data_IF_529374271680
#
_entry.id   IF_529374271680
#
_cell.length_a   1.000
_cell.length_b   1.000
_cell.length_c   1.000
_cell.angle_alpha   90.00
_cell.angle_beta   90.00
_cell.angle_gamma   90.00
#
_symmetry.space_group_name_H-M   'P 1'
#
loop_
_entity.id
_entity.type
_entity.pdbx_description
1 polymer ?
#
# COMPACT_ATOMS: atom_id res chain seq x y z
N UNK A 1 -6.30 -5.08 -20.36
CA UNK A 1 -5.85 -4.70 -21.49
C UNK A 1 -4.29 -5.43 -20.89
N UNK A 2 -4.04 -6.43 -21.67
CA UNK A 2 -2.80 -7.12 -21.14
C UNK A 2 -1.71 -6.32 -21.63
N UNK A 3 -0.77 -5.97 -21.06
CA UNK A 3 0.72 -5.32 -20.62
C UNK A 3 1.39 -6.33 -21.01
N UNK A 4 1.91 -6.07 -22.19
CA UNK A 4 3.24 -6.75 -22.70
C UNK A 4 3.99 -6.23 -21.32
N UNK A 5 4.72 -6.80 -20.90
CA UNK A 5 6.17 -6.59 -19.49
C UNK A 5 7.23 -7.33 -20.37
N UNK A 6 8.09 -6.33 -20.10
CA UNK A 6 9.74 -6.65 -21.22
C UNK A 6 10.21 -7.54 -20.08
N UNK A 7 10.57 -6.49 -19.24
CA UNK A 7 11.27 -6.32 -18.04
C UNK A 7 10.62 -6.43 -16.42
N UNK A 8 11.19 -6.65 -15.79
CA UNK A 8 11.03 -6.78 -14.39
C UNK A 8 11.77 -5.37 -13.13
N UNK A 9 11.57 -5.18 -11.74
CA UNK A 9 12.59 -4.94 -11.29
C UNK A 9 12.26 -5.81 -9.86
N UNK A 10 13.11 -6.32 -8.80
CA UNK A 10 13.23 -6.49 -7.49
C UNK A 10 13.51 -6.58 -6.64
N UNK A 11 13.34 -6.01 -5.95
CA UNK A 11 14.19 -5.66 -4.52
C UNK A 11 15.56 -4.80 -5.21
N UNK A 12 15.45 -3.59 -5.70
CA UNK A 12 16.10 -2.95 -6.51
C UNK A 12 16.83 -3.29 -7.68
N UNK A 13 16.79 -4.62 -7.94
CA UNK A 13 17.61 -5.21 -9.27
C UNK A 13 16.93 -5.43 -10.24
N UNK A 14 17.26 -5.05 -11.42
CA UNK A 14 16.38 -5.53 -12.54
C UNK A 14 16.64 -6.53 -13.27
N UNK A 15 16.08 -7.64 -14.26
CA UNK A 15 15.71 -8.87 -15.12
C UNK A 15 17.24 -8.76 -15.67
N UNK A 16 16.72 -7.43 -16.50
CA UNK A 16 17.53 -7.27 -17.40
C UNK A 16 19.28 -6.87 -17.36
N UNK A 17 19.41 -6.33 -16.39
CA UNK A 17 20.88 -6.25 -15.55
C UNK A 17 21.71 -7.74 -15.75
N UNK A 18 20.88 -8.76 -15.46
CA UNK A 18 21.10 -9.88 -14.94
C UNK A 18 21.51 -10.10 -16.67
N UNK A 19 20.88 -9.95 -18.06
CA UNK A 19 21.36 -10.34 -18.57
C UNK A 19 19.98 -11.45 -19.28
N UNK A 20 18.72 -11.30 -18.79
CA UNK A 20 17.49 -12.08 -18.58
C UNK A 20 16.11 -11.30 -19.59
N UNK A 21 15.52 -11.88 -19.70
CA UNK A 21 14.09 -11.56 -20.25
C UNK A 21 12.83 -12.32 -19.81
N UNK A 22 11.71 -11.81 -19.61
CA UNK A 22 10.39 -12.28 -19.82
C UNK A 22 10.23 -13.40 -20.50
N UNK A 23 9.86 -14.30 -21.07
CA UNK A 23 9.26 -15.08 -22.41
C UNK A 23 7.99 -15.59 -22.01
N UNK A 24 7.83 -17.00 -22.86
CA UNK A 24 6.57 -17.68 -22.76
C UNK A 24 7.14 -18.80 -23.47
N UNK A 25 7.33 -20.07 -22.88
CA UNK A 25 7.67 -21.46 -23.26
C UNK A 25 6.28 -21.87 -23.83
N UNK A 26 5.22 -21.29 -23.61
CA UNK A 26 3.75 -22.23 -23.90
C UNK A 26 2.93 -20.80 -24.66
N UNK A 27 3.60 -20.77 -26.10
CA UNK A 27 2.97 -19.78 -27.03
C UNK A 27 1.30 -20.79 -27.36
N UNK A 28 0.96 -21.73 -26.66
CA UNK A 28 -0.48 -22.41 -27.58
C UNK A 28 -1.60 -21.86 -27.44
N UNK A 29 -1.83 -20.99 -26.09
CA UNK A 29 -3.34 -20.23 -25.50
C UNK A 29 -3.11 -18.90 -25.86
N UNK A 30 -3.38 -17.84 -26.81
CA UNK A 30 -3.11 -16.58 -27.18
C UNK A 30 -4.08 -15.87 -25.98
N UNK A 31 -4.67 -16.37 -25.30
CA UNK A 31 -5.50 -16.23 -24.04
C UNK A 31 -5.39 -16.55 -22.49
N UNK A 32 -4.75 -15.85 -21.49
CA UNK A 32 -4.23 -16.04 -20.23
C UNK A 32 -5.67 -15.44 -19.36
N UNK A 33 -6.27 -15.94 -18.53
CA UNK A 33 -6.94 -15.50 -17.59
C UNK A 33 -6.06 -15.64 -16.10
N UNK A 34 -5.96 -14.02 -15.97
CA UNK A 34 -5.05 -14.05 -14.78
C UNK A 34 -5.72 -13.86 -13.37
N UNK A 35 -5.90 -14.28 -12.38
CA UNK A 35 -6.50 -13.57 -10.90
C UNK A 35 -5.98 -11.93 -10.61
N UNK A 36 -6.98 -11.58 -10.65
CA UNK A 36 -6.51 -10.36 -9.90
C UNK A 36 -6.04 -9.86 -8.54
N UNK A 37 -6.26 -10.91 -7.89
CA UNK A 37 -6.78 -10.64 -6.32
C UNK A 37 -7.80 -9.77 -6.20
N UNK A 38 -8.89 -9.41 -7.13
CA UNK A 38 -9.93 -8.65 -6.68
C UNK A 38 -11.26 -9.63 -6.22
N UNK A 39 -11.25 -10.91 -5.71
CA UNK A 39 -12.34 -11.19 -5.23
C UNK A 39 -13.02 -11.14 -3.92
N UNK A 40 -13.66 -10.10 -3.97
CA UNK A 40 -14.56 -9.62 -2.77
C UNK A 40 -15.55 -10.90 -2.54
N UNK A 41 -15.30 -11.56 -1.56
CA UNK A 41 -16.26 -12.48 -0.52
C UNK A 41 -17.16 -11.99 0.37
N UNK A 42 -18.45 -12.07 0.13
CA UNK A 42 -19.55 -11.58 0.83
C UNK A 42 -20.37 -12.21 1.81
N UNK A 43 -19.88 -11.96 3.45
CA UNK A 43 -20.22 -12.14 4.34
C UNK A 43 -22.15 -12.21 4.49
N UNK A 44 -23.47 -13.16 4.18
CA UNK A 44 -24.15 -12.39 4.28
C UNK A 44 -25.17 -13.54 5.47
N UNK A 45 -26.08 -12.71 6.12
CA UNK A 45 -27.24 -13.02 7.01
C UNK A 45 -28.34 -13.23 6.61
N UNK A 46 -28.90 -14.11 5.65
CA UNK A 46 -30.38 -14.41 5.41
C UNK A 46 -31.37 -13.97 6.45
N UNK A 47 -32.03 -13.05 5.70
CA UNK A 47 -33.50 -12.73 5.77
C UNK A 47 -34.88 -12.93 5.49
N UNK A 48 -35.74 -12.59 6.19
CA UNK A 48 -37.18 -12.76 5.35
C UNK A 48 -37.37 -14.42 5.03
N UNK A 49 -36.81 -15.40 5.05
CA UNK A 49 -36.96 -16.44 4.65
C UNK A 49 -35.91 -16.71 3.26
N UNK A 50 -34.55 -16.09 3.91
CA UNK A 50 -34.10 -16.17 2.29
C UNK A 50 -34.64 -15.02 0.95
N UNK A 51 -35.73 -14.43 1.34
CA UNK A 51 -36.05 -13.29 0.68
C UNK A 51 -34.80 -11.93 0.37
N UNK A 52 -34.17 -11.69 1.12
CA UNK A 52 -33.38 -10.55 1.55
C UNK A 52 -32.29 -11.13 2.85
N UNK A 53 -30.86 -10.59 1.74
CA UNK A 53 -29.60 -10.96 2.68
C UNK A 53 -29.04 -9.49 2.74
N UNK A 54 -28.48 -9.49 4.48
CA UNK A 54 -28.02 -8.53 5.06
C UNK A 54 -26.65 -8.86 4.68
N UNK A 55 -25.61 -7.82 4.47
CA UNK A 55 -24.34 -7.88 4.85
C UNK A 55 -23.65 -7.58 5.72
N UNK A 56 -22.74 -8.81 6.50
CA UNK A 56 -22.30 -8.70 7.82
C UNK A 56 -20.61 -8.33 7.33
N UNK A 57 -20.03 -8.58 6.46
CA UNK A 57 -18.88 -8.22 6.21
C UNK A 57 -18.53 -8.13 4.67
N UNK A 58 -17.70 -7.55 4.50
CA UNK A 58 -16.17 -8.25 2.96
C UNK A 58 -15.64 -8.43 3.20
N UNK A 59 -14.75 -9.70 2.74
CA UNK A 59 -12.79 -9.60 2.34
C UNK A 59 -12.58 -9.93 1.38
N UNK A 60 -11.10 -9.64 1.05
CA UNK A 60 -10.26 -10.54 0.62
C UNK A 60 -9.97 -11.64 0.56
N UNK A 61 -9.88 -13.13 0.21
CA UNK A 61 -9.87 -14.28 0.22
C UNK A 61 -8.46 -14.33 -0.59
N UNK A 62 -8.13 -13.78 -1.74
CA UNK A 62 -6.83 -13.90 -2.41
C UNK A 62 -6.07 -13.17 -2.16
N UNK A 63 -4.71 -12.87 -2.39
CA UNK A 63 -3.53 -11.92 -2.97
C UNK A 63 -3.82 -12.59 -4.63
N UNK A 64 -2.93 -11.16 -5.30
CA UNK A 64 -2.47 -11.41 -6.28
C UNK A 64 -1.78 -12.55 -6.62
N UNK A 65 -1.83 -12.88 -7.71
CA UNK A 65 -0.72 -13.94 -8.39
C UNK A 65 -0.61 -14.42 -9.58
N UNK A 66 0.65 -14.27 -10.16
CA UNK A 66 0.96 -14.23 -11.39
C UNK A 66 1.63 -15.10 -11.64
N UNK A 67 2.28 -15.76 -13.48
CA UNK A 67 2.69 -16.56 -13.49
C UNK A 67 3.13 -16.21 -15.09
N UNK A 68 4.98 -16.61 -15.17
CA UNK A 68 5.55 -16.23 -16.39
C UNK A 68 6.63 -16.70 -16.46
N UNK A 69 7.37 -17.02 -17.30
CA UNK A 69 8.76 -17.30 -17.60
C UNK A 69 9.93 -16.89 -17.69
N UNK A 70 11.18 -16.68 -17.48
CA UNK A 70 11.77 -16.11 -17.86
C UNK A 70 13.19 -17.31 -18.42
N UNK A 71 14.11 -16.92 -19.22
CA UNK A 71 15.23 -16.79 -20.03
C UNK A 71 16.50 -16.13 -20.55
N UNK A 72 17.46 -16.71 -20.58
CA UNK A 72 18.38 -15.57 -21.33
C UNK A 72 18.21 -14.58 -22.54
N UNK A 73 18.49 -13.59 -22.45
CA UNK A 73 18.43 -12.93 -22.98
C UNK A 73 19.59 -13.16 -24.81
N UNK A 74 18.96 -13.98 -25.58
CA UNK A 74 19.63 -13.80 -27.16
C UNK A 74 20.33 -13.22 -27.35
N UNK A 75 20.15 -11.83 -27.01
CA UNK A 75 21.40 -10.54 -28.07
C UNK A 75 22.13 -10.24 -26.90
N UNK A 76 22.29 -10.71 -25.76
CA UNK A 76 22.91 -10.27 -24.82
C UNK A 76 23.93 -11.92 -24.02
N UNK A 77 23.51 -12.64 -24.66
CA UNK A 77 24.38 -14.04 -24.24
C UNK A 77 24.62 -14.74 -25.55
N UNK A 78 25.75 -15.08 -25.42
CA UNK A 78 26.66 -16.18 -26.78
C UNK A 78 25.25 -17.79 -27.04
N UNK A 79 25.02 -18.25 -25.61
CA UNK A 79 24.17 -19.37 -25.52
C UNK A 79 22.99 -18.91 -24.81
N UNK A 80 21.78 -20.03 -24.45
CA UNK A 80 20.53 -19.76 -23.74
C UNK A 80 20.62 -20.81 -22.85
N UNK A 81 21.62 -21.64 -22.55
CA UNK A 81 21.64 -22.73 -21.02
C UNK A 81 22.14 -21.84 -19.90
N UNK A 82 21.27 -22.11 -18.89
CA UNK A 82 21.29 -21.42 -17.55
C UNK A 82 21.89 -22.16 -17.45
N UNK A 83 23.33 -22.29 -16.87
CA UNK A 83 24.48 -22.66 -15.54
C UNK A 83 23.84 -22.46 -14.47
N UNK A 84 24.85 -23.33 -13.72
CA UNK A 84 24.97 -24.00 -12.18
C UNK A 84 24.90 -22.46 -11.37
N UNK A 85 25.96 -21.64 -11.79
CA UNK A 85 26.50 -20.85 -10.99
C UNK A 85 25.18 -19.61 -11.43
N UNK A 86 24.71 -19.36 -12.50
CA UNK A 86 23.54 -18.11 -12.75
C UNK A 86 22.47 -18.51 -12.13
N UNK A 87 21.71 -20.02 -12.16
CA UNK A 87 20.76 -20.65 -11.35
C UNK A 87 21.34 -20.17 -10.01
N UNK A 88 22.10 -20.43 -9.53
CA UNK A 88 22.01 -20.15 -8.20
C UNK A 88 22.26 -18.77 -7.71
N UNK A 89 22.57 -17.76 -8.39
CA UNK A 89 22.41 -16.29 -8.90
C UNK A 89 20.69 -15.78 -8.72
N UNK A 90 20.20 -16.56 -9.14
CA UNK A 90 18.86 -16.42 -9.93
C UNK A 90 17.93 -16.75 -8.36
N UNK A 91 17.77 -17.96 -7.82
CA UNK A 91 17.80 -18.36 -6.63
C UNK A 91 17.96 -17.46 -5.47
N UNK A 92 19.00 -17.14 -5.50
CA UNK A 92 19.45 -16.57 -4.38
C UNK A 92 18.87 -15.20 -4.58
N UNK A 93 18.60 -15.24 -5.52
CA UNK A 93 17.51 -13.27 -5.68
C UNK A 93 16.07 -13.24 -5.06
N UNK A 94 15.28 -14.20 -6.09
CA UNK A 94 14.11 -14.20 -6.61
C UNK A 94 13.32 -15.02 -5.44
N UNK A 95 13.63 -16.39 -5.05
CA UNK A 95 13.44 -17.29 -3.89
C UNK A 95 13.71 -16.42 -2.48
N UNK A 96 12.92 -15.72 -1.80
CA UNK A 96 13.16 -15.13 -1.02
C UNK A 96 11.67 -15.68 0.62
N UNK A 97 12.50 -15.77 1.57
CA UNK A 97 11.73 -15.63 2.43
C UNK A 97 10.50 -15.00 2.93
N UNK A 98 10.91 -13.98 2.31
CA UNK A 98 9.93 -12.28 2.61
C UNK A 98 9.28 -11.63 1.17
N UNK A 99 8.16 -11.19 1.32
CA UNK A 99 7.43 -10.48 0.50
C UNK A 99 8.65 -8.62 0.09
N UNK A 100 9.00 -8.46 -0.86
CA UNK A 100 9.58 -7.27 -1.61
C UNK A 100 9.43 -6.33 -2.49
N UNK A 101 9.49 -5.39 -2.69
CA UNK A 101 9.06 -4.40 -4.05
C UNK A 101 9.44 -5.21 -5.20
N UNK A 102 8.33 -5.38 -5.84
CA UNK A 102 8.42 -5.98 -7.53
C UNK A 102 7.67 -4.64 -8.40
N UNK A 103 8.09 -4.73 -9.59
CA UNK A 103 7.05 -3.81 -10.92
C UNK A 103 7.52 -4.54 -11.77
N UNK A 104 6.46 -4.71 -12.92
CA UNK A 104 6.54 -4.73 -14.04
C UNK A 104 7.37 -3.41 -15.06
N UNK A 105 7.82 -3.92 -16.02
CA UNK A 105 8.97 -2.91 -16.99
C UNK A 105 7.94 -2.78 -18.25
N UNK A 106 7.36 -1.71 -18.75
CA UNK A 106 6.68 -2.21 -20.18
C UNK A 106 7.77 -2.07 -21.60
N UNK A 107 7.82 -2.18 -22.35
CA UNK A 107 8.23 -1.77 -23.51
C UNK A 107 7.34 -0.28 -23.94
N UNK A 108 6.41 0.04 -24.11
CA UNK A 108 6.15 1.40 -24.41
C UNK A 108 5.80 1.96 -23.10
N UNK A 109 6.44 3.15 -22.57
CA UNK A 109 5.63 4.50 -22.09
C UNK A 109 4.64 5.10 -22.07
N UNK A 110 3.74 4.33 -22.72
CA UNK A 110 2.53 4.76 -23.67
C UNK A 110 1.32 5.22 -22.72
N UNK A 111 1.48 3.74 -21.65
CA UNK A 111 0.22 3.83 -20.83
C UNK A 111 0.48 4.28 -19.48
N UNK A 112 1.20 5.18 -19.10
CA UNK A 112 2.27 4.63 -17.28
C UNK A 112 1.74 4.72 -16.04
N UNK A 113 0.50 4.43 -16.06
CA UNK A 113 -0.12 4.14 -15.08
C UNK A 113 0.62 2.38 -13.67
N UNK A 114 1.35 1.52 -14.62
CA UNK A 114 1.65 0.24 -13.83
C UNK A 114 3.37 0.45 -13.35
N UNK A 115 4.43 1.24 -14.10
CA UNK A 115 5.37 1.32 -14.33
C UNK A 115 5.87 2.19 -12.45
N UNK A 116 4.73 2.35 -11.84
CA UNK A 116 4.74 2.89 -10.14
C UNK A 116 3.97 2.15 -9.66
N UNK A 117 3.75 1.20 -9.63
CA UNK A 117 2.82 0.56 -9.34
C UNK A 117 4.01 -0.60 -8.71
N UNK A 118 3.69 -0.45 -7.23
CA UNK A 118 4.73 -1.48 -6.82
C UNK A 118 3.86 -2.69 -6.02
N UNK A 119 4.29 -4.17 -6.32
CA UNK A 119 3.79 -5.06 -5.82
C UNK A 119 4.59 -5.58 -4.49
N UNK A 120 4.38 -5.91 -3.21
CA UNK A 120 5.21 -6.65 -2.52
C UNK A 120 4.90 -8.28 -2.89
N UNK A 121 6.01 -8.69 -3.55
CA UNK A 121 5.69 -10.09 -3.53
C UNK A 121 6.52 -11.00 -3.76
N UNK A 122 6.66 -12.03 -3.57
CA UNK A 122 7.82 -13.53 -3.47
C UNK A 122 7.31 -14.38 -4.80
N UNK A 123 8.55 -15.30 -4.98
CA UNK A 123 8.39 -16.15 -5.95
C UNK A 123 8.74 -17.48 -5.58
N UNK A 124 7.77 -18.30 -6.06
CA UNK A 124 7.85 -19.75 -6.15
C UNK A 124 8.41 -19.89 -7.53
N UNK A 125 9.80 -21.09 -8.07
CA UNK A 125 10.47 -21.04 -9.00
C UNK A 125 10.94 -22.38 -9.46
N UNK A 126 10.61 -22.75 -10.70
CA UNK A 126 10.48 -24.01 -11.21
C UNK A 126 11.48 -24.65 -12.75
N UNK A 127 12.13 -25.39 -12.83
CA UNK A 127 13.37 -25.37 -14.08
C UNK A 127 12.58 -25.84 -15.23
N UNK A 128 12.54 -24.96 -16.30
CA UNK A 128 12.14 -25.45 -17.61
C UNK A 128 13.51 -25.99 -18.56
N UNK A 129 13.73 -27.16 -18.66
CA UNK A 129 14.41 -28.32 -19.16
C UNK A 129 14.02 -28.66 -20.62
N UNK A 130 15.33 -28.58 -21.62
CA UNK A 130 14.93 -29.11 -22.88
C UNK A 130 16.29 -29.98 -23.33
N UNK A 131 15.64 -31.27 -23.22
CA UNK A 131 16.86 -32.04 -23.41
C UNK A 131 18.21 -32.47 -22.14
N UNK A 132 17.77 -32.49 -21.03
CA UNK A 132 18.11 -32.46 -19.69
C UNK A 132 18.87 -30.99 -19.40
N UNK A 133 19.23 -30.28 -20.30
CA UNK A 133 19.79 -28.46 -20.03
C UNK A 133 18.70 -27.79 -19.53
N UNK A 134 19.15 -26.65 -19.10
CA UNK A 134 18.29 -25.61 -17.93
C UNK A 134 18.10 -24.81 -19.11
N UNK A 135 16.82 -24.17 -19.72
CA UNK A 135 16.76 -23.55 -20.97
C UNK A 135 16.05 -21.89 -20.04
N UNK A 136 15.34 -21.90 -19.19
CA UNK A 136 14.37 -21.25 -18.22
C UNK A 136 13.72 -21.41 -17.43
N UNK A 137 12.91 -20.97 -16.58
CA UNK A 137 12.61 -20.73 -14.92
C UNK A 137 11.50 -20.08 -15.14
N UNK A 138 9.82 -21.29 -14.37
CA UNK A 138 8.91 -20.55 -14.56
C UNK A 138 9.13 -19.86 -12.76
N UNK A 139 8.07 -18.75 -12.86
CA UNK A 139 7.88 -18.00 -11.80
C UNK A 139 6.72 -17.99 -11.65
N UNK A 140 6.24 -18.69 -10.21
CA UNK A 140 5.03 -18.12 -9.67
C UNK A 140 5.03 -17.19 -8.70
N UNK A 141 4.52 -15.65 -9.19
CA UNK A 141 3.92 -14.84 -8.33
C UNK A 141 3.17 -15.05 -7.02
N UNK A 142 3.63 -14.29 -5.94
CA UNK A 142 2.58 -14.27 -4.93
C UNK A 142 2.59 -12.85 -4.13
N UNK A 143 1.76 -12.37 -4.17
CA UNK A 143 1.84 -11.00 -2.96
C UNK A 143 1.35 -10.93 -1.58
N UNK A 144 1.53 -9.94 -1.42
CA UNK A 144 1.09 -10.25 0.12
C UNK A 144 -0.05 -9.15 0.51
N UNK A 145 -1.01 -8.79 -0.27
CA UNK A 145 -1.70 -7.82 -0.42
C UNK A 145 -2.86 -8.25 -1.95
N UNK A 146 -4.12 -8.01 -2.43
CA UNK A 146 -5.05 -8.25 -2.94
C UNK A 146 -4.89 -6.52 -4.20
N UNK A 147 -3.59 -6.04 -3.84
CA UNK A 147 -3.72 -5.05 -4.73
C UNK A 147 -2.47 -4.38 -4.90
N UNK A 148 -1.61 -3.21 -6.01
CA UNK A 148 -0.18 -2.77 -5.91
C UNK A 148 -0.38 -1.16 -4.83
N UNK A 149 0.84 -0.89 -4.58
CA UNK A 149 0.70 0.49 -4.16
C UNK A 149 1.52 1.19 -5.29
N UNK A 150 1.27 2.80 -5.48
CA UNK A 150 1.93 3.91 -5.79
C UNK A 150 3.03 4.13 -5.49
N UNK A 151 3.30 5.35 -5.32
CA UNK A 151 4.49 6.03 -5.13
C UNK A 151 4.21 6.58 -3.83
N UNK A 152 4.72 6.89 -2.68
CA UNK A 152 4.69 7.60 -0.88
C UNK A 152 4.51 8.89 -1.65
N UNK A 153 3.16 9.11 -1.23
CA UNK A 153 3.04 10.61 -1.06
C UNK A 153 3.46 11.02 0.36
N UNK A 154 4.27 12.00 0.55
CA UNK A 154 3.87 12.79 1.65
C UNK A 154 3.86 14.56 1.73
N UNK A 155 3.05 14.73 2.76
CA UNK A 155 2.86 15.98 3.06
C UNK A 155 3.37 16.59 4.96
N UNK A 156 3.87 18.10 4.83
CA UNK A 156 3.94 18.35 5.79
C UNK A 156 3.22 19.42 6.46
N UNK A 157 2.30 19.54 7.17
CA UNK A 157 1.72 20.74 8.17
C UNK A 157 1.74 21.13 9.01
N UNK A 158 1.52 22.77 9.23
CA UNK A 158 1.77 23.11 10.25
C UNK A 158 0.52 23.59 11.22
N UNK A 159 0.60 23.15 12.51
CA UNK A 159 -0.94 23.76 13.49
C UNK A 159 -0.27 24.47 14.64
N UNK A 160 -1.25 25.40 15.04
CA UNK A 160 -0.27 26.39 15.68
C UNK A 160 -1.01 25.54 17.16
N UNK A 161 -0.78 26.68 18.35
CA UNK A 161 -1.03 25.91 19.77
C UNK A 161 -2.59 26.53 20.31
N UNK A 162 -3.23 26.94 19.20
CA UNK A 162 -4.54 28.01 19.84
C UNK A 162 -5.34 26.70 19.62
N UNK A 163 -6.22 26.46 20.22
CA UNK A 163 -7.29 25.21 20.22
C UNK A 163 -8.36 25.61 19.56
N UNK A 164 -8.68 24.45 18.50
CA UNK A 164 -9.59 24.82 17.00
C UNK A 164 -8.43 25.03 15.86
N UNK A 165 -7.60 25.31 16.49
CA UNK A 165 -6.67 25.60 14.64
C UNK A 165 -6.49 24.05 14.26
N UNK A 166 -7.18 24.58 12.84
CA UNK A 166 -6.88 23.53 12.14
C UNK A 166 -5.76 23.54 11.00
N UNK A 167 -5.07 22.39 10.17
CA UNK A 167 -4.86 21.96 8.85
C UNK A 167 -4.92 20.79 8.49
N UNK A 168 -5.31 21.03 6.76
CA UNK A 168 -5.89 20.32 6.11
C UNK A 168 -5.00 19.03 4.77
N UNK A 169 -4.89 17.85 4.98
CA UNK A 169 -4.30 17.13 3.78
C UNK A 169 -4.93 17.41 2.89
N UNK A 170 -3.74 17.40 1.81
CA UNK A 170 -3.96 17.86 0.20
C UNK A 170 -5.21 16.30 0.28
N UNK A 171 -6.42 16.53 -0.51
CA UNK A 171 -7.27 16.37 -0.96
C UNK A 171 -7.05 15.10 -1.90
N UNK A 172 -6.33 15.91 -3.03
CA UNK A 172 -6.02 15.34 -4.41
C UNK A 172 -4.78 14.06 -3.99
N UNK A 173 -3.92 14.10 -2.97
CA UNK A 173 -3.29 12.60 -2.53
C UNK A 173 -4.18 11.73 -1.50
N UNK A 174 -5.16 12.21 -0.98
CA UNK A 174 -6.00 10.95 -0.62
C UNK A 174 -6.71 10.30 -1.61
N UNK A 175 -7.34 11.10 -2.85
CA UNK A 175 -8.29 10.05 -4.07
C UNK A 175 -7.30 9.47 -4.68
N UNK A 176 -5.77 9.45 -4.70
CA UNK A 176 -5.09 8.58 -5.15
C UNK A 176 -5.38 6.90 -5.00
N UNK A 177 -5.96 7.38 -3.79
CA UNK A 177 -6.29 5.82 -3.22
C UNK A 177 -7.49 4.57 -4.07
N UNK A 178 -7.26 4.09 -4.39
CA UNK A 178 -8.37 3.23 -5.80
C UNK A 178 -9.32 2.66 -3.94
N UNK A 179 -9.22 2.26 -3.32
CA UNK A 179 -9.55 1.37 -1.95
C UNK A 179 -10.66 2.81 -1.20
N UNK A 180 -11.78 2.63 -1.39
CA UNK A 180 -12.70 3.11 -0.05
C UNK A 180 -12.30 2.88 1.41
N UNK A 181 -12.17 4.04 2.64
CA UNK A 181 -11.68 3.46 3.63
C UNK A 181 -10.54 4.16 4.76
N UNK A 182 -10.43 3.33 5.37
CA UNK A 182 -9.15 4.31 6.19
C UNK A 182 -7.85 4.30 5.87
N UNK A 183 -6.89 5.02 5.97
CA UNK A 183 -5.78 5.17 5.41
C UNK A 183 -4.93 5.54 6.69
N UNK A 184 -4.12 4.35 6.77
CA UNK A 184 -3.24 4.52 8.00
C UNK A 184 -2.26 5.01 7.60
N UNK A 185 -1.21 6.77 7.09
CA UNK A 185 0.22 6.90 7.25
C UNK A 185 0.93 6.18 8.51
N UNK A 186 2.20 6.69 8.10
CA UNK A 186 3.19 6.71 9.06
C UNK A 186 3.37 8.47 9.23
N UNK A 187 3.59 8.72 10.85
CA UNK A 187 3.38 10.29 10.90
C UNK A 187 4.87 10.61 11.29
N UNK A 188 5.18 11.39 11.41
CA UNK A 188 6.25 12.18 12.43
C UNK A 188 6.29 13.51 12.53
N UNK A 189 5.77 13.98 13.93
CA UNK A 189 5.62 14.93 14.52
C UNK A 189 6.25 15.90 15.24
N UNK A 190 7.00 16.81 14.58
CA UNK A 190 7.53 17.95 15.58
C UNK A 190 7.00 18.69 16.92
N UNK A 191 7.22 18.44 18.09
CA UNK A 191 6.34 19.34 18.59
C UNK A 191 7.27 21.26 18.50
N UNK A 192 6.18 21.69 19.26
CA UNK A 192 7.01 23.34 18.65
C UNK A 192 6.76 24.05 20.56
N UNK A 193 6.48 23.20 21.67
CA UNK A 193 6.83 23.93 22.80
C UNK A 193 6.06 22.53 24.01
N UNK A 194 6.21 22.91 25.26
CA UNK A 194 6.19 22.06 26.36
C UNK A 194 4.86 21.75 26.43
N UNK A 195 4.59 21.08 26.92
CA UNK A 195 2.76 20.29 27.35
C UNK A 195 2.45 19.41 26.40
N UNK A 196 0.81 18.94 26.45
CA UNK A 196 0.60 17.87 26.19
C UNK A 196 0.28 18.23 24.55
N UNK A 197 0.32 17.29 23.70
CA UNK A 197 0.15 16.85 22.11
C UNK A 197 -1.41 16.46 22.31
N UNK A 198 -1.92 17.44 21.84
CA UNK A 198 -3.63 16.93 21.16
C UNK A 198 -4.04 17.24 20.25
N UNK A 199 -4.84 16.63 19.47
CA UNK A 199 -5.17 16.51 18.28
C UNK A 199 -6.68 15.63 17.52
N UNK A 200 -7.19 16.11 16.80
CA UNK A 200 -8.19 15.39 16.48
C UNK A 200 -8.40 15.53 15.30
N UNK A 201 -8.20 14.10 14.34
CA UNK A 201 -8.38 13.63 13.20
C UNK A 201 -10.52 13.66 12.32
N UNK A 202 -10.48 15.15 11.91
CA UNK A 202 -12.08 14.79 11.61
C UNK A 202 -12.42 14.75 10.31
N UNK A 203 -13.28 13.66 10.11
CA UNK A 203 -13.94 13.56 8.76
C UNK A 203 -15.34 14.12 8.05
N UNK A 204 -15.19 14.72 6.95
CA UNK A 204 -16.16 15.68 6.12
C UNK A 204 -17.43 15.58 6.80
N UNK A 205 -18.53 16.39 7.00
CA UNK A 205 -19.31 16.73 7.24
C UNK A 205 -20.63 15.82 6.86
N UNK A 206 -20.86 15.35 5.53
CA UNK A 206 -21.61 14.25 5.50
C UNK A 206 -21.88 12.80 5.59
N UNK A 207 -20.86 12.55 6.52
CA UNK A 207 -20.80 11.03 6.81
C UNK A 207 -21.04 10.23 7.95
N UNK A 208 -22.45 10.75 8.71
CA UNK A 208 -22.64 10.80 10.22
C UNK A 208 -22.96 9.09 9.96
N UNK A 209 -23.23 8.20 9.43
CA UNK A 209 -24.15 6.91 8.83
C UNK A 209 -23.00 5.60 8.19
N UNK A 210 -21.70 5.83 8.27
CA UNK A 210 -21.69 4.60 7.56
C UNK A 210 -20.65 3.90 8.46
N UNK A 211 -19.97 5.05 8.93
CA UNK A 211 -19.42 4.26 10.22
C UNK A 211 -19.61 4.25 11.75
N UNK A 212 -20.68 3.51 12.15
CA UNK A 212 -21.47 3.86 13.20
C UNK A 212 -20.91 3.40 14.36
N UNK A 213 -19.77 3.18 14.66
CA UNK A 213 -18.99 3.28 15.99
C UNK A 213 -17.97 5.02 16.36
N UNK A 214 -18.29 5.59 14.98
CA UNK A 214 -17.63 7.60 15.10
C UNK A 214 -18.90 7.76 14.89
N UNK A 215 -19.54 7.91 15.75
CA UNK A 215 -21.04 8.77 15.96
C UNK A 215 -20.38 10.09 16.43
N UNK A 216 -19.62 10.66 15.63
CA UNK A 216 -19.39 11.89 15.73
C UNK A 216 -18.28 12.09 14.39
N UNK A 217 -18.06 13.56 14.00
CA UNK A 217 -17.24 13.83 12.82
C UNK A 217 -15.83 13.78 13.50
N UNK A 218 -15.61 12.94 14.21
CA UNK A 218 -14.42 12.64 14.90
C UNK A 218 -13.85 11.47 14.40
N UNK A 219 -13.08 10.93 13.64
CA UNK A 219 -12.09 9.49 13.45
C UNK A 219 -11.51 9.09 14.51
N UNK A 220 -10.22 10.45 15.15
CA UNK A 220 -9.38 10.30 16.09
C UNK A 220 -9.56 11.06 17.39
N UNK A 221 -8.96 10.71 18.17
CA UNK A 221 -8.38 11.88 19.07
C UNK A 221 -7.45 11.50 19.74
N UNK A 222 -5.75 12.20 19.33
CA UNK A 222 -4.83 11.29 19.65
C UNK A 222 -4.52 12.38 20.54
N UNK A 223 -3.81 12.06 21.68
CA UNK A 223 -3.32 12.65 23.31
C UNK A 223 -2.25 11.57 23.36
N UNK A 224 -0.86 13.02 23.48
CA UNK A 224 0.33 12.64 24.33
C UNK A 224 0.82 13.84 25.28
N UNK A 225 1.03 13.24 26.39
CA UNK A 225 0.68 14.40 27.75
C UNK A 225 2.50 14.33 27.87
N UNK A 226 3.00 15.73 28.46
CA UNK A 226 4.95 15.88 28.60
C UNK A 226 5.19 16.01 27.82
N UNK A 227 5.06 16.18 26.52
CA UNK A 227 5.94 16.24 25.19
C UNK A 227 6.82 17.78 25.52
N UNK A 228 7.92 18.12 25.22
CA UNK A 228 8.71 19.05 25.19
C UNK A 228 9.03 19.59 23.78
N UNK A 229 9.50 20.80 23.64
CA UNK A 229 9.93 21.27 22.29
C UNK A 229 11.02 20.94 21.60
N UNK A 230 10.94 20.42 20.35
CA UNK A 230 11.67 20.01 19.59
C UNK A 230 11.42 18.40 19.77
N UNK A 231 10.47 17.75 20.65
CA UNK A 231 10.45 16.42 20.41
C UNK A 231 9.83 15.76 19.23
N UNK A 232 10.33 14.48 19.28
CA UNK A 232 9.76 14.20 17.48
C UNK A 232 9.23 12.48 18.60
N UNK A 233 7.53 13.09 17.79
CA UNK A 233 6.82 11.68 17.69
C UNK A 233 6.66 10.72 16.68
N UNK A 234 7.24 9.40 16.18
CA UNK A 234 6.95 8.89 15.09
C UNK A 234 5.96 8.06 15.48
N UNK A 235 5.13 7.87 15.13
CA UNK A 235 3.89 7.31 14.47
C UNK A 235 3.98 6.19 13.36
N UNK A 236 3.57 4.91 13.24
CA UNK A 236 3.51 3.68 12.42
C UNK A 236 1.94 3.37 12.37
N UNK A 237 1.24 3.95 12.26
CA UNK A 237 -0.47 3.62 12.12
C UNK A 237 -1.13 1.99 11.87
N UNK A 238 -0.16 1.69 10.83
CA UNK A 238 -0.60 0.48 9.92
C UNK A 238 -0.16 -0.28 11.51
N UNK A 239 1.14 -0.31 11.99
CA UNK A 239 1.46 -1.47 12.61
C UNK A 239 1.58 -1.22 13.88
N UNK A 240 0.38 0.26 13.83
CA UNK A 240 0.27 0.15 15.71
C UNK A 240 1.34 0.99 16.50
N UNK A 241 2.85 1.13 16.40
CA UNK A 241 3.92 1.27 16.85
C UNK A 241 4.06 2.71 17.01
N UNK A 242 4.95 3.49 18.12
CA UNK A 242 4.94 4.81 18.40
C UNK A 242 6.10 4.84 19.11
N UNK A 243 6.74 6.05 18.64
CA UNK A 243 8.35 6.15 18.86
C UNK A 243 8.46 7.91 19.86
N UNK A 244 9.16 8.07 20.48
CA UNK A 244 10.19 9.64 20.61
C UNK A 244 11.17 9.48 20.19
N UNK A 245 11.26 10.53 19.94
CA UNK A 245 13.38 11.45 19.93
C UNK A 245 13.82 11.23 21.31
N UNK A 246 12.84 11.13 22.54
CA UNK A 246 13.00 11.33 23.41
C UNK A 246 13.62 10.38 24.74
N UNK A 247 14.31 9.55 25.03
CA UNK A 247 14.75 8.39 25.78
C UNK A 247 14.51 8.25 27.68
N UNK A 248 13.61 9.62 27.91
CA UNK A 248 13.66 10.22 28.82
C UNK A 248 11.69 10.01 28.80
N UNK A 249 11.16 10.40 27.99
CA UNK A 249 9.59 10.58 27.71
C UNK A 249 9.29 9.04 27.38
N UNK A 250 8.75 8.84 28.62
CA UNK A 250 8.00 7.33 28.62
C UNK A 250 6.72 7.15 28.29
N UNK A 251 6.12 7.28 26.54
CA UNK A 251 5.37 7.01 26.20
C UNK A 251 3.79 6.03 26.77
N UNK A 252 4.44 4.92 26.80
CA UNK A 252 3.77 4.17 27.60
C UNK A 252 2.78 4.82 28.73
N UNK A 253 3.24 5.56 29.44
CA UNK A 253 2.26 6.56 30.24
C UNK A 253 1.38 7.32 29.92
N UNK A 254 1.72 8.67 29.05
CA UNK A 254 2.02 9.13 28.60
C UNK A 254 0.50 9.44 27.08
N UNK A 255 0.46 8.70 26.23
CA UNK A 255 -0.11 8.27 25.04
C UNK A 255 -1.32 7.79 25.46
N UNK A 256 -2.35 8.33 24.81
CA UNK A 256 -3.96 7.57 24.91
C UNK A 256 -4.21 5.98 23.92
N UNK A 257 -3.58 5.80 23.31
CA UNK A 257 -3.53 4.74 22.65
C UNK A 257 -3.99 4.44 21.64
N UNK A 258 -4.62 5.84 20.95
CA UNK A 258 -4.88 6.25 20.13
C UNK A 258 -4.61 6.29 18.83
N UNK A 259 -4.63 5.43 17.48
CA UNK A 259 -3.33 5.66 16.22
C UNK A 259 -4.08 6.89 15.43
N UNK A 260 -3.54 7.85 14.86
CA UNK A 260 -4.45 8.57 13.92
C UNK A 260 -4.61 8.12 12.55
N UNK A 261 -5.85 8.21 11.80
CA UNK A 261 -5.70 7.91 10.13
C UNK A 261 -6.44 8.58 9.75
N UNK A 262 -6.34 8.76 7.96
CA UNK A 262 -7.61 9.45 7.31
C UNK A 262 -8.46 8.18 6.48
N UNK A 263 -9.55 8.78 6.15
CA UNK A 263 -10.50 8.25 5.48
C UNK A 263 -10.81 8.55 4.07
N UNK A 264 -10.72 7.71 2.84
CA UNK A 264 -10.80 7.84 1.63
C UNK A 264 -12.41 7.43 1.50
N UNK A 265 -13.12 8.42 0.76
CA UNK A 265 -14.35 8.45 0.85
C UNK A 265 -15.24 9.42 -0.37
N UNK A 266 -16.03 8.66 -0.93
CA UNK A 266 -16.87 9.38 -2.32
C UNK A 266 -17.89 9.83 -2.16
N UNK A 267 -18.37 10.77 -2.07
CA UNK A 267 -20.03 11.28 -1.55
C UNK A 267 -20.75 10.91 -2.69
N UNK A 268 -21.01 10.21 -2.88
CA UNK A 268 -22.70 9.64 -3.91
C UNK A 268 -23.36 11.01 -4.03
N UNK A 269 -23.70 11.55 -2.93
CA UNK A 269 -25.18 12.16 -3.12
C UNK A 269 -24.83 13.61 -3.75
N UNK A 270 -23.58 14.27 -4.07
CA UNK A 270 -23.11 15.10 -4.31
C UNK A 270 -22.85 15.02 -6.07
N UNK A 271 -23.55 15.65 -6.86
CA UNK A 271 -23.37 15.53 -8.50
C UNK A 271 -22.35 16.83 -8.63
N UNK A 272 -21.23 16.78 -8.36
CA UNK A 272 -20.02 17.34 -8.42
C UNK A 272 -18.13 17.02 -7.75
N UNK A 273 -18.56 16.04 -7.49
CA UNK A 273 -16.91 15.44 -7.07
C UNK A 273 -16.54 15.96 -5.37
N UNK A 274 -17.45 16.48 -5.54
CA UNK A 274 -16.77 16.85 -3.41
C UNK A 274 -16.68 15.65 -2.59
N UNK A 275 -15.55 15.36 -2.83
CA UNK A 275 -14.91 14.37 -1.82
C UNK A 275 -14.46 15.03 -0.18
N UNK A 276 -15.33 14.40 0.54
CA UNK A 276 -15.10 15.07 2.05
C UNK A 276 -13.70 15.41 2.89
N UNK A 277 -13.24 16.10 3.35
CA UNK A 277 -11.92 16.77 3.55
C UNK A 277 -11.54 15.92 4.96
N UNK A 278 -9.98 15.18 4.94
CA UNK A 278 -9.94 15.17 6.70
C UNK A 278 -9.00 16.35 7.25
N UNK A 279 -9.75 16.87 8.47
CA UNK A 279 -9.24 17.97 9.05
C UNK A 279 -8.00 17.18 9.98
N UNK A 280 -7.25 18.47 10.55
CA UNK A 280 -6.46 18.18 11.59
C UNK A 280 -7.04 19.24 12.81
N UNK A 281 -7.29 19.05 13.60
CA UNK A 281 -7.76 19.95 14.86
C UNK A 281 -7.12 20.20 15.89
N UNK A 282 -6.66 21.08 16.02
CA UNK A 282 -5.70 21.31 17.47
C UNK A 282 -6.99 20.74 18.47
N UNK A 283 -6.92 20.50 19.72
CA UNK A 283 -7.63 19.95 20.95
C UNK A 283 -7.31 20.53 22.46
N UNK A 284 -6.62 21.74 21.99
CA UNK A 284 -6.01 22.38 23.24
C UNK A 284 -4.70 21.79 23.56
N UNK A 285 -3.98 21.64 22.61
CA UNK A 285 -2.59 20.94 23.20
C UNK A 285 -1.79 21.89 22.67
N UNK A 286 -0.26 21.42 22.71
CA UNK A 286 0.53 22.21 22.15
C UNK A 286 0.79 22.41 20.31
N UNK A 287 1.78 23.53 20.19
CA UNK A 287 1.48 23.67 18.94
C UNK A 287 2.82 22.66 18.06
N UNK A 288 2.49 22.09 17.02
CA UNK A 288 3.20 21.03 16.03
C UNK A 288 3.31 21.22 14.52
N UNK A 289 4.31 20.62 13.88
CA UNK A 289 4.37 20.19 12.28
C UNK A 289 3.91 19.07 12.35
N UNK A 290 3.44 18.44 11.62
CA UNK A 290 2.54 17.21 11.48
C UNK A 290 3.02 16.60 9.78
N UNK A 291 4.23 15.52 9.32
CA UNK A 291 4.33 15.47 8.46
C UNK A 291 3.98 13.84 8.22
N UNK A 292 3.17 13.59 7.27
CA UNK A 292 2.10 11.87 7.22
C UNK A 292 3.03 11.52 5.76
N UNK A 293 3.34 10.13 5.57
CA UNK A 293 3.52 9.40 4.45
C UNK A 293 2.61 8.17 4.25
N UNK A 294 2.38 7.93 3.23
CA UNK A 294 1.94 6.63 2.51
C UNK A 294 1.37 6.59 1.11
N UNK A 295 1.45 5.24 1.32
CA UNK A 295 1.41 4.49 -0.64
C UNK A 295 0.02 4.12 -1.09
N UNK A 296 -1.07 5.24 -1.91
CA UNK A 296 -1.81 4.89 -2.00
C UNK A 296 -2.24 3.47 -2.83
N UNK A 297 -3.41 2.83 -2.55
CA UNK A 297 -3.37 1.57 -2.74
C UNK A 297 -4.30 1.77 -4.16
N UNK A 298 -3.54 0.76 -5.16
CA UNK A 298 -3.66 0.90 -6.52
C UNK A 298 -4.58 -0.36 -7.12
N UNK A 299 -6.06 -0.18 -7.61
CA UNK A 299 -6.47 -1.82 -8.18
C UNK A 299 -6.10 -1.93 -9.75
N UNK A 300 -5.06 -2.29 -9.60
CA UNK A 300 -4.23 -3.17 -11.40
C UNK A 300 -4.28 -4.16 -10.79
N UNK A 301 -4.11 -5.08 -11.64
CA UNK A 301 -3.93 -6.55 -12.07
C UNK A 301 -2.33 -6.02 -12.61
N UNK A 302 -1.11 -7.19 -12.23
CA UNK A 302 0.52 -7.11 -12.82
C UNK A 302 -0.18 -7.41 -14.27
#
# INVERSE_FOLDING_TARGET
>A
MSVYALDFEYDGNMLSDMKYLICDFDYSSGANTSSNGSLITFNLVSRNMGKKYSKTSSIYEECIQAEFDICKDPDENDDMIIDDHDYRALMKWLNRHKFLPFRFLGADNKDGVNENVVFMSSFNIEKIKIAERLYGLHLTMTTNAPHGYGADISQTLSVSGTSGSTAKPNRDYISENDEYGLIYPKFTITCKGTGNLRFQIHKGNSHQNEYPNYGNNILCTFDIENCTNGEIITIDSEKQIISTSLDSHKLYNDFNFAFPCFINYENPDMQGGSTDTNTIVNNGGIAFDISYTFSPIIKVSP
#
